data_IF_293368518152
#
_entry.id   IF_293368518152
#
_cell.length_a   1.000
_cell.length_b   1.000
_cell.length_c   1.000
_cell.angle_alpha   90.00
_cell.angle_beta   90.00
_cell.angle_gamma   90.00
#
_symmetry.space_group_name_H-M   'P 1'
#
loop_
_entity.id
_entity.type
_entity.pdbx_description
1 polymer ?
#
# COMPACT_ATOMS: atom_id res chain seq x y z
N UNK A 1 -0.26 3.63 27.48
CA UNK A 1 0.66 3.79 28.26
C UNK A 1 0.62 3.78 29.73
N UNK A 2 1.12 3.69 30.78
CA UNK A 2 1.37 3.99 31.81
C UNK A 2 0.63 5.11 32.14
N UNK A 3 0.59 6.27 31.74
CA UNK A 3 -0.22 7.74 31.79
C UNK A 3 -1.40 7.45 31.12
N UNK A 4 -2.09 6.15 30.50
CA UNK A 4 -3.18 6.56 30.06
C UNK A 4 -3.49 6.59 28.61
N UNK A 5 -2.16 7.52 28.00
CA UNK A 5 -2.16 7.61 26.80
C UNK A 5 -2.25 6.54 25.77
N UNK A 6 -3.56 6.91 24.87
CA UNK A 6 -3.93 5.48 23.55
C UNK A 6 -2.71 5.82 22.62
N UNK A 7 -1.87 4.88 22.47
CA UNK A 7 -0.65 4.46 21.35
C UNK A 7 -0.97 3.16 20.74
N UNK A 8 -0.30 3.26 19.50
CA UNK A 8 -0.16 2.19 18.61
C UNK A 8 1.50 1.56 19.04
N UNK A 9 1.73 0.53 19.07
CA UNK A 9 3.20 0.01 19.19
C UNK A 9 3.51 -0.91 18.18
N UNK A 10 4.88 -1.14 18.10
CA UNK A 10 5.56 -2.15 17.35
C UNK A 10 6.57 -3.00 18.21
N UNK A 11 7.16 -3.78 17.29
CA UNK A 11 8.13 -4.26 17.82
C UNK A 11 8.61 -4.37 19.71
N UNK A 12 7.37 -5.26 19.86
CA UNK A 12 7.43 -5.64 21.41
C UNK A 12 8.69 -6.72 22.13
N UNK A 13 9.13 -6.29 23.30
CA UNK A 13 10.61 -6.80 23.73
C UNK A 13 10.68 -8.72 23.88
N UNK A 14 11.36 -8.76 23.05
CA UNK A 14 11.38 -10.66 22.90
C UNK A 14 11.98 -10.99 24.53
N UNK A 15 11.25 -12.00 24.96
CA UNK A 15 10.33 -13.25 23.95
C UNK A 15 9.00 -12.63 23.75
N UNK A 16 8.23 -11.76 24.29
CA UNK A 16 6.89 -10.88 24.14
C UNK A 16 6.64 -11.05 22.78
N UNK A 17 4.91 -11.46 22.93
CA UNK A 17 4.20 -10.68 21.57
C UNK A 17 3.19 -9.83 21.75
N UNK A 18 2.96 -9.33 20.57
CA UNK A 18 1.80 -8.37 20.77
C UNK A 18 0.21 -8.75 20.95
N UNK A 19 0.14 -9.91 20.62
CA UNK A 19 -1.14 -10.98 20.96
C UNK A 19 -1.02 -11.16 22.62
N UNK A 20 -1.53 -10.50 23.15
CA UNK A 20 -1.32 -10.57 24.68
C UNK A 20 -1.79 -9.40 25.48
N UNK A 21 -2.93 -9.41 26.67
CA UNK A 21 -3.34 -8.12 27.20
C UNK A 21 -2.51 -7.06 27.98
N UNK A 22 -1.19 -7.53 28.28
CA UNK A 22 -0.22 -6.77 28.36
C UNK A 22 1.01 -7.04 27.46
N UNK A 23 2.00 -6.08 26.92
CA UNK A 23 3.64 -6.40 26.21
C UNK A 23 4.23 -5.32 26.37
N UNK A 24 5.63 -5.64 27.20
CA UNK A 24 6.66 -4.87 27.05
C UNK A 24 7.20 -4.17 25.92
N UNK A 25 7.16 -2.33 25.38
CA UNK A 25 7.26 -2.49 24.29
C UNK A 25 8.28 -0.82 25.03
N UNK A 26 9.62 -0.81 24.22
CA UNK A 26 10.58 0.13 24.16
C UNK A 26 9.42 1.65 23.99
N UNK A 27 9.61 2.70 24.41
CA UNK A 27 8.88 3.87 24.39
C UNK A 27 8.60 4.53 22.90
N UNK A 28 10.16 4.24 22.26
CA UNK A 28 10.52 4.46 20.85
C UNK A 28 9.40 4.36 20.53
N UNK A 29 9.04 2.89 20.55
CA UNK A 29 8.16 2.17 19.34
C UNK A 29 6.99 2.25 19.59
N UNK A 30 6.12 3.25 20.48
CA UNK A 30 5.14 3.78 20.91
C UNK A 30 4.23 5.11 20.22
N UNK A 31 3.69 4.85 19.18
CA UNK A 31 3.53 5.94 18.39
C UNK A 31 1.70 6.23 18.83
N UNK A 32 1.65 7.47 19.28
CA UNK A 32 0.68 8.43 19.73
C UNK A 32 -0.35 8.48 18.72
N UNK A 33 -2.07 7.94 18.89
CA UNK A 33 -2.64 7.60 18.38
C UNK A 33 -4.08 9.00 18.25
N UNK A 34 -4.57 9.48 17.18
CA UNK A 34 -5.83 10.81 17.37
C UNK A 34 -6.54 10.01 18.41
N UNK A 35 -7.42 11.21 19.03
CA UNK A 35 -8.40 10.89 20.26
C UNK A 35 -9.68 9.99 19.16
N UNK A 36 -10.01 11.02 18.13
CA UNK A 36 -11.09 10.15 17.23
C UNK A 36 -10.46 9.09 16.43
N UNK A 37 -9.68 8.51 16.36
CA UNK A 37 -9.18 6.96 15.51
C UNK A 37 -9.60 6.00 16.15
N UNK A 38 -10.43 5.07 15.64
CA UNK A 38 -10.70 4.05 16.48
C UNK A 38 -9.66 2.62 16.64
N UNK A 39 -9.41 2.07 17.65
CA UNK A 39 -8.62 1.39 18.32
C UNK A 39 -8.69 0.16 16.94
N UNK A 40 -9.54 -0.45 16.32
CA UNK A 40 -9.70 -1.42 15.40
C UNK A 40 -9.27 -0.68 14.17
N UNK A 41 -9.78 -0.08 14.18
CA UNK A 41 -9.07 1.19 12.25
C UNK A 41 -7.31 0.95 12.66
N UNK A 42 -7.13 1.63 13.57
CA UNK A 42 -5.66 1.84 14.22
C UNK A 42 -5.21 0.70 13.77
N UNK A 43 -5.41 -0.45 14.72
CA UNK A 43 -5.07 -2.20 14.39
C UNK A 43 -4.75 -2.35 13.06
N UNK A 44 -5.81 -1.89 12.41
CA UNK A 44 -6.09 -2.61 10.70
C UNK A 44 -5.17 -2.51 9.70
N UNK A 45 -5.59 -0.98 10.32
CA UNK A 45 -4.73 -0.31 8.81
C UNK A 45 -2.95 -0.15 8.94
N UNK A 46 -2.47 0.27 10.84
CA UNK A 46 -1.14 0.00 10.71
C UNK A 46 -0.33 -0.44 9.86
N UNK A 47 -0.37 -1.55 9.70
CA UNK A 47 0.31 -2.32 8.46
C UNK A 47 0.41 -2.22 7.09
N UNK A 48 -0.46 -2.51 6.34
CA UNK A 48 -0.87 -2.48 5.07
C UNK A 48 -0.54 -0.72 4.97
N UNK A 49 -1.11 0.37 5.65
CA UNK A 49 -1.22 1.53 5.58
C UNK A 49 0.17 1.95 5.73
N UNK A 50 0.68 1.73 6.86
CA UNK A 50 2.28 1.85 6.80
C UNK A 50 3.00 1.88 5.18
N UNK A 51 2.68 0.37 4.95
CA UNK A 51 3.43 0.21 3.62
C UNK A 51 3.24 0.88 2.04
N UNK A 52 2.29 1.58 2.20
CA UNK A 52 1.09 2.46 1.35
C UNK A 52 2.25 3.89 1.71
N UNK A 53 1.62 4.43 2.40
CA UNK A 53 2.56 5.36 3.05
C UNK A 53 4.01 5.68 3.07
N UNK A 54 4.92 5.02 3.27
CA UNK A 54 6.44 4.34 3.26
C UNK A 54 6.64 4.97 1.43
N UNK A 55 5.46 4.04 0.48
CA UNK A 55 5.65 3.59 -0.76
C UNK A 55 5.56 5.13 -1.70
N UNK A 56 4.40 5.90 -0.89
CA UNK A 56 4.05 6.61 -1.94
C UNK A 56 5.07 8.55 -1.29
N UNK A 57 5.58 8.06 0.30
CA UNK A 57 5.89 9.64 1.04
C UNK A 57 7.15 9.44 0.63
N UNK A 58 7.62 8.70 1.03
CA UNK A 58 9.32 8.25 1.17
C UNK A 58 9.94 7.88 0.37
N UNK A 59 9.55 6.66 -0.30
CA UNK A 59 9.97 6.16 -1.67
C UNK A 59 9.66 7.18 -2.64
N UNK A 60 8.78 7.39 -3.18
CA UNK A 60 8.14 7.60 -4.58
C UNK A 60 7.91 9.23 -4.60
N UNK A 61 8.13 9.80 -3.09
CA UNK A 61 8.41 11.03 -2.64
C UNK A 61 6.95 12.24 -3.75
N UNK A 62 5.49 11.49 -3.33
CA UNK A 62 4.47 11.83 -4.52
C UNK A 62 4.27 13.08 -4.21
N UNK A 63 4.09 13.79 -5.04
CA UNK A 63 4.09 15.53 -5.52
C UNK A 63 2.02 15.93 -5.79
N UNK A 64 1.79 16.66 -4.93
CA UNK A 64 0.03 17.12 -4.99
C UNK A 64 0.13 17.18 -6.25
N UNK A 65 -0.80 17.10 -7.61
CA UNK A 65 -1.40 17.04 -8.87
C UNK A 65 -0.52 16.22 -9.53
N UNK A 66 0.61 14.92 -9.16
CA UNK A 66 0.61 13.89 -9.99
C UNK A 66 -0.60 12.54 -10.19
N UNK A 67 -0.22 12.12 -11.49
CA UNK A 67 -0.72 10.66 -11.59
C UNK A 67 -0.02 9.41 -11.38
N UNK A 68 -1.02 8.70 -10.14
CA UNK A 68 -0.52 7.54 -9.63
C UNK A 68 -1.17 6.34 -10.14
N UNK A 69 -0.05 5.23 -10.37
CA UNK A 69 -0.86 4.13 -10.99
C UNK A 69 -0.54 3.35 -9.51
N UNK A 70 -1.85 2.14 -9.10
CA UNK A 70 -1.86 1.39 -8.07
C UNK A 70 -1.97 0.01 -8.86
N UNK A 71 -0.89 -0.73 -8.85
CA UNK A 71 -1.15 -2.01 -9.06
C UNK A 71 -1.24 -3.15 -8.21
N UNK A 72 -2.67 -3.53 -8.30
CA UNK A 72 -3.12 -4.60 -7.22
C UNK A 72 -4.02 -3.76 -5.82
N UNK A 73 -4.93 -2.56 -6.73
CA UNK A 73 -5.50 -2.01 -5.97
C UNK A 73 -6.67 -2.57 -4.62
N UNK A 74 -6.95 -3.92 -4.97
CA UNK A 74 -7.94 -4.45 -4.45
C UNK A 74 -7.59 -5.35 -3.24
N UNK A 75 -6.44 -5.07 -3.07
CA UNK A 75 -5.91 -5.70 -1.47
C UNK A 75 -6.00 -4.51 -0.16
N UNK A 76 -6.12 -4.97 0.73
CA UNK A 76 -5.91 -4.00 1.85
C UNK A 76 -4.84 -3.10 1.98
N UNK A 77 -3.50 -2.83 1.12
CA UNK A 77 -2.77 -2.23 0.74
C UNK A 77 -2.95 -1.34 0.10
N UNK A 78 -3.60 -1.93 -1.16
CA UNK A 78 -3.88 -1.54 -2.70
C UNK A 78 -4.89 -0.32 -1.85
N UNK A 79 -5.90 -0.74 -1.46
CA UNK A 79 -7.18 0.08 -1.06
C UNK A 79 -6.45 1.41 -0.45
N UNK A 80 -5.97 1.35 0.96
CA UNK A 80 -5.46 2.63 1.72
C UNK A 80 -4.62 3.00 0.50
N UNK A 81 -3.84 2.25 -0.36
CA UNK A 81 -2.59 3.39 -1.25
C UNK A 81 -3.54 4.64 -2.08
N UNK A 82 -4.93 3.86 -2.45
CA UNK A 82 -5.96 4.49 -3.67
C UNK A 82 -6.11 5.87 -2.43
N UNK A 83 -6.68 5.73 -1.13
CA UNK A 83 -7.05 6.63 -0.29
C UNK A 83 -6.06 7.73 0.14
N UNK A 84 -4.91 7.24 0.74
CA UNK A 84 -3.23 8.10 0.76
C UNK A 84 -3.34 8.55 -0.35
N UNK A 85 -2.93 8.07 -1.56
CA UNK A 85 -2.75 8.87 -2.52
C UNK A 85 -3.66 9.75 -3.44
N UNK A 86 -4.80 10.16 -2.80
CA UNK A 86 -5.94 11.18 -3.08
C UNK A 86 -5.52 11.91 -1.90
N UNK A 87 -5.69 11.62 -0.49
CA UNK A 87 -5.65 12.84 0.84
C UNK A 87 -4.20 13.36 0.03
N UNK A 88 -3.13 12.93 -0.22
CA UNK A 88 -1.85 13.62 -0.27
C UNK A 88 -1.95 14.70 -1.82
N UNK A 89 -3.00 14.68 -2.55
CA UNK A 89 -3.44 15.20 -3.44
C UNK A 89 -2.89 14.75 -5.11
N UNK A 90 -2.94 13.49 -5.23
CA UNK A 90 -2.87 13.06 -6.28
C UNK A 90 -4.13 13.51 -7.49
N UNK A 91 -3.68 13.80 -8.57
CA UNK A 91 -4.41 14.57 -9.59
C UNK A 91 -5.62 13.39 -10.49
N UNK A 92 -4.64 12.38 -10.34
CA UNK A 92 -5.05 11.28 -10.88
C UNK A 92 -4.77 9.80 -10.42
N UNK A 93 -5.52 8.75 -10.25
CA UNK A 93 -5.37 7.73 -9.31
C UNK A 93 -5.80 6.76 -10.52
N UNK A 94 -4.71 5.76 -11.20
CA UNK A 94 -5.74 5.03 -12.05
C UNK A 94 -5.37 3.39 -10.96
N UNK A 95 -6.33 2.46 -10.84
CA UNK A 95 -6.30 1.10 -10.04
C UNK A 95 -6.02 0.39 -11.28
N UNK A 96 -5.62 -1.40 -10.42
CA UNK A 96 -5.58 -2.40 -11.42
C UNK A 96 -6.18 -3.39 -10.48
N UNK A 97 -6.29 -4.57 -10.77
CA UNK A 97 -7.24 -5.59 -9.91
C UNK A 97 -8.13 -6.54 -10.64
N UNK A 98 -8.08 -7.75 -10.65
CA UNK A 98 -8.74 -8.43 -11.23
C UNK A 98 -10.23 -8.47 -11.19
N UNK A 99 -10.42 -8.47 -9.36
CA UNK A 99 -12.48 -7.88 -9.26
C UNK A 99 -12.74 -6.71 -9.48
N UNK A 100 -13.91 -6.91 -10.84
CA UNK A 100 -14.12 -6.02 -11.31
C UNK A 100 -15.54 -5.10 -10.11
N UNK A 101 -15.85 -5.51 -9.38
CA UNK A 101 -16.64 -5.37 -8.34
C UNK A 101 -15.72 -4.16 -7.24
N UNK A 102 -14.74 -5.10 -6.71
CA UNK A 102 -13.74 -4.14 -5.97
C UNK A 102 -13.27 -3.48 -6.40
N UNK A 103 -12.79 -3.36 -7.76
CA UNK A 103 -12.09 -1.76 -8.51
C UNK A 103 -13.23 -0.57 -8.47
N UNK A 104 -14.58 -1.05 -8.77
CA UNK A 104 -15.43 0.02 -8.80
C UNK A 104 -16.15 0.67 -7.88
N UNK A 105 -15.36 -0.41 -6.18
CA UNK A 105 -15.99 0.39 -5.63
C UNK A 105 -14.27 1.57 -4.53
N UNK A 106 -13.53 1.74 -5.38
CA UNK A 106 -12.35 1.99 -5.18
C UNK A 106 -12.37 3.80 -5.60
N UNK A 107 -12.01 4.81 -5.09
CA UNK A 107 -12.19 6.19 -5.19
C UNK A 107 -10.80 6.66 -6.35
N UNK A 108 -10.59 5.78 -7.19
CA UNK A 108 -9.99 5.56 -8.16
C UNK A 108 -10.74 6.32 -9.69
N UNK A 109 -9.76 7.30 -10.48
CA UNK A 109 -10.13 8.15 -11.53
C UNK A 109 -10.77 7.20 -13.18
N UNK A 110 -9.49 5.78 -12.74
CA UNK A 110 -9.85 5.06 -14.19
C UNK A 110 -9.19 3.72 -13.46
N UNK A 111 -10.27 2.50 -13.90
CA UNK A 111 -9.78 1.27 -13.60
C UNK A 111 -9.33 0.19 -15.08
N UNK A 112 -8.34 -0.51 -14.47
CA UNK A 112 -7.74 -1.65 -14.92
C UNK A 112 -8.18 -3.07 -14.87
N UNK A 113 -8.92 -4.03 -15.32
CA UNK A 113 -8.81 -5.30 -14.82
C UNK A 113 -8.02 -6.13 -15.38
N UNK A 114 -7.19 -7.03 -14.50
CA UNK A 114 -6.08 -7.53 -14.87
C UNK A 114 -6.67 -9.29 -15.30
N UNK A 115 -7.86 -9.24 -15.71
CA UNK A 115 -8.18 -10.86 -16.37
C UNK A 115 -8.20 -10.76 -17.63
N UNK A 116 -8.14 -9.56 -18.48
CA UNK A 116 -7.67 -9.62 -19.83
C UNK A 116 -6.73 -10.07 -20.63
N UNK A 117 -6.93 -10.93 -21.91
CA UNK A 117 -5.71 -11.29 -22.57
C UNK A 117 -4.82 -10.08 -22.60
N UNK A 118 -3.34 -10.42 -23.04
CA UNK A 118 -1.92 -9.52 -22.95
C UNK A 118 -2.17 -8.66 -24.24
N UNK A 119 -3.06 -8.50 -25.21
CA UNK A 119 -3.17 -7.84 -26.06
C UNK A 119 -4.11 -6.65 -25.37
N UNK A 120 -4.81 -6.98 -24.84
CA UNK A 120 -6.03 -5.81 -24.60
C UNK A 120 -5.01 -5.61 -23.23
N UNK A 121 -4.71 -5.66 -22.32
CA UNK A 121 -3.86 -5.25 -21.25
C UNK A 121 -2.59 -4.02 -22.04
N UNK A 122 -1.88 -4.47 -22.70
CA UNK A 122 -0.67 -3.98 -23.11
C UNK A 122 -1.32 -2.57 -23.83
N UNK A 123 -2.57 -3.51 -24.49
CA UNK A 123 -3.01 -1.64 -24.94
C UNK A 123 -3.95 -0.76 -24.02
N UNK A 124 -4.49 -1.44 -22.70
CA UNK A 124 -5.13 -0.50 -21.94
C UNK A 124 -3.82 -0.07 -20.85
N UNK A 125 -2.67 -0.09 -20.67
CA UNK A 125 -1.28 -0.03 -20.12
C UNK A 125 -0.83 1.00 -20.95
N UNK A 126 -0.97 0.96 -22.33
CA UNK A 126 -0.26 2.37 -23.57
C UNK A 126 -1.07 3.05 -23.73
N UNK A 127 -2.37 2.75 -23.17
CA UNK A 127 -3.31 4.23 -23.29
C UNK A 127 -3.21 4.96 -21.86
N UNK A 128 -3.25 4.42 -20.92
CA UNK A 128 -2.51 5.09 -19.98
C UNK A 128 -1.53 6.05 -19.05
N UNK A 129 -0.21 4.62 -19.81
CA UNK A 129 0.91 5.91 -19.95
C UNK A 129 0.81 7.00 -20.80
N UNK A 130 0.53 6.91 -22.41
CA UNK A 130 0.35 7.94 -23.36
C UNK A 130 -0.30 9.08 -22.58
N UNK A 131 -1.23 8.85 -21.48
CA UNK A 131 -1.46 10.50 -20.57
C UNK A 131 -0.90 10.42 -19.36
N UNK A 132 0.24 9.80 -19.46
CA UNK A 132 1.23 10.53 -18.45
C UNK A 132 1.21 9.90 -16.73
N UNK A 133 2.07 9.06 -16.54
CA UNK A 133 1.65 8.05 -14.47
C UNK A 133 3.43 8.84 -14.24
N UNK A 134 2.99 9.49 -13.56
CA UNK A 134 4.27 9.85 -12.60
C UNK A 134 4.91 9.37 -11.55
N UNK A 135 3.77 7.82 -10.31
CA UNK A 135 4.06 7.31 -9.61
C UNK A 135 3.56 6.22 -9.86
N UNK A 136 4.15 5.01 -9.94
CA UNK A 136 4.03 3.83 -9.82
C UNK A 136 3.96 2.83 -8.57
N UNK A 137 2.72 2.07 -7.77
CA UNK A 137 3.20 1.24 -6.86
C UNK A 137 2.73 0.12 -6.93
N UNK A 138 3.72 -0.83 -6.92
CA UNK A 138 3.06 -2.08 -7.44
C UNK A 138 3.31 -3.23 -6.29
N UNK A 139 2.31 -4.02 -5.82
CA UNK A 139 1.88 -4.57 -5.05
C UNK A 139 2.13 -6.21 -5.65
N UNK A 140 2.26 -6.20 -7.01
CA UNK A 140 1.51 -7.58 -7.64
C UNK A 140 3.04 -8.44 -8.03
N UNK A 141 3.91 -6.97 -9.11
CA UNK A 141 5.21 -7.46 -9.63
C UNK A 141 4.52 -8.63 -10.98
N UNK A 142 5.76 -9.73 -11.72
CA UNK A 142 5.16 -10.29 -12.31
C UNK A 142 4.27 -9.97 -13.52
N UNK A 143 3.89 -10.80 -14.09
CA UNK A 143 3.29 -10.29 -15.14
C UNK A 143 2.41 -9.07 -15.67
N UNK A 144 2.25 -8.52 -15.23
CA UNK A 144 1.17 -7.16 -14.87
C UNK A 144 2.20 -6.22 -15.36
N UNK A 145 3.65 -6.45 -14.42
CA UNK A 145 4.79 -5.81 -14.30
C UNK A 145 5.52 -5.88 -16.06
N UNK A 146 5.69 -6.96 -16.28
CA UNK A 146 5.98 -7.48 -17.74
C UNK A 146 5.71 -6.29 -18.79
N UNK A 147 4.06 -6.21 -18.65
CA UNK A 147 3.47 -5.32 -19.46
C UNK A 147 3.08 -4.18 -19.35
N UNK A 148 3.60 -3.49 -17.91
CA UNK A 148 3.26 -1.86 -17.56
C UNK A 148 4.63 -1.23 -17.73
N UNK A 149 5.69 -2.27 -17.36
CA UNK A 149 7.20 -1.66 -17.59
C UNK A 149 7.45 -1.21 -19.47
N UNK A 150 7.24 -1.80 -20.27
CA UNK A 150 7.64 -1.58 -21.66
C UNK A 150 6.46 -0.28 -22.22
N UNK A 151 5.33 -0.35 -22.13
CA UNK A 151 4.34 0.68 -21.52
C UNK A 151 4.60 2.10 -21.48
N UNK A 152 5.13 2.02 -19.73
CA UNK A 152 5.65 3.26 -19.45
C UNK A 152 6.89 3.37 -20.40
N UNK A 153 8.18 2.62 -20.54
CA UNK A 153 9.38 3.13 -21.67
C UNK A 153 8.76 3.41 -23.09
N UNK A 154 7.62 3.09 -23.33
CA UNK A 154 7.71 4.06 -24.71
C UNK A 154 6.22 5.15 -24.89
N UNK A 155 6.37 5.33 -23.50
CA UNK A 155 5.23 6.79 -23.63
C UNK A 155 5.51 8.01 -22.22
N UNK A 156 6.59 7.56 -21.94
CA UNK A 156 7.19 8.45 -20.71
C UNK A 156 8.33 9.31 -21.32
N UNK A 157 7.97 11.04 -21.16
CA UNK A 157 8.54 11.81 -22.13
C UNK A 157 10.34 12.01 -21.60
N UNK A 158 11.89 11.92 -22.04
CA UNK A 158 12.80 12.58 -21.37
C UNK A 158 12.35 13.81 -20.74
N UNK A 159 12.91 13.49 -19.72
CA UNK A 159 12.76 14.23 -18.81
C UNK A 159 11.63 14.33 -17.98
N UNK A 160 11.02 13.53 -17.37
CA UNK A 160 9.80 13.28 -17.09
C UNK A 160 10.07 11.88 -16.26
N UNK A 161 10.68 11.99 -14.85
CA UNK A 161 11.09 10.66 -14.42
C UNK A 161 9.97 9.81 -13.81
N UNK A 162 9.40 8.45 -14.31
CA UNK A 162 8.45 7.72 -13.80
C UNK A 162 9.05 6.77 -12.08
N UNK A 163 8.11 7.19 -11.07
CA UNK A 163 9.05 6.44 -10.25
C UNK A 163 8.06 5.26 -9.68
N UNK A 164 8.63 3.97 -9.99
CA UNK A 164 8.13 2.77 -10.18
C UNK A 164 8.57 2.33 -8.85
N UNK A 165 8.08 1.36 -7.71
CA UNK A 165 7.90 1.24 -6.50
C UNK A 165 7.17 0.07 -6.49
N UNK A 166 8.15 -0.91 -6.18
CA UNK A 166 7.97 -2.38 -6.15
C UNK A 166 7.61 -2.32 -4.64
N UNK A 167 6.51 -3.26 -4.40
CA UNK A 167 6.17 -2.83 -2.81
C UNK A 167 6.25 -4.65 -2.40
N UNK A 168 4.97 -5.26 -3.42
CA UNK A 168 4.73 -6.78 -3.11
C UNK A 168 4.87 -7.42 -4.64
N UNK A 169 4.98 -9.06 -4.75
CA UNK A 169 5.07 -9.62 -5.73
C UNK A 169 3.72 -10.87 -5.30
N UNK A 170 2.70 -10.77 -4.98
CA UNK A 170 1.50 -11.46 -5.16
C UNK A 170 0.96 -12.40 -6.52
N UNK A 171 2.12 -12.04 -7.91
CA UNK A 171 1.59 -12.32 -8.56
C UNK A 171 3.02 -13.01 -9.33
N UNK A 172 3.96 -12.85 -8.77
CA UNK A 172 5.39 -13.67 -9.05
C UNK A 172 6.36 -12.62 -8.49
N UNK A 173 7.01 -13.98 -8.53
CA UNK A 173 8.28 -13.54 -7.70
C UNK A 173 9.44 -12.63 -8.66
N UNK A 174 9.43 -13.21 -9.76
CA UNK A 174 10.42 -12.62 -10.95
C UNK A 174 9.45 -11.69 -12.04
N UNK A 175 10.07 -11.20 -12.79
CA UNK A 175 9.94 -10.55 -14.15
C UNK A 175 11.06 -10.75 -14.97
N UNK A 176 10.43 -10.57 -16.74
CA UNK A 176 11.47 -10.85 -17.76
C UNK A 176 11.20 -9.20 -18.26
N UNK A 177 12.67 -8.77 -18.05
CA UNK A 177 12.75 -7.01 -17.80
C UNK A 177 14.00 -7.22 -19.23
N UNK A 178 13.67 -6.59 -20.37
CA UNK A 178 14.60 -6.04 -21.29
C UNK A 178 15.27 -5.08 -20.82
N UNK A 179 16.55 -4.66 -20.96
CA UNK A 179 17.39 -3.64 -20.53
C UNK A 179 17.11 -2.54 -21.33
N UNK A 180 16.73 -2.58 -22.42
CA UNK A 180 16.29 -1.57 -22.84
C UNK A 180 15.33 -0.91 -23.12
N UNK A 181 14.40 -1.41 -22.45
CA UNK A 181 13.25 -0.45 -21.66
C UNK A 181 14.19 0.50 -20.33
N UNK A 182 14.83 0.23 -19.35
CA UNK A 182 15.51 0.95 -18.65
C UNK A 182 16.68 2.59 -19.60
N UNK A 183 16.79 2.23 -20.60
CA UNK A 183 17.73 3.31 -21.47
C UNK A 183 16.83 3.88 -22.17
N UNK A 184 15.54 3.80 -22.76
CA UNK A 184 14.79 4.28 -23.15
C UNK A 184 13.85 5.35 -22.96
N UNK A 185 13.89 5.58 -21.12
CA UNK A 185 12.82 6.27 -20.50
C UNK A 185 13.52 6.57 -19.46
N UNK A 186 13.42 7.57 -18.67
CA UNK A 186 13.48 7.68 -17.43
C UNK A 186 12.49 6.91 -16.41
N UNK A 187 12.73 5.40 -16.29
CA UNK A 187 12.46 4.94 -15.24
C UNK A 187 13.13 5.35 -14.34
N UNK A 188 12.90 5.05 -12.48
CA UNK A 188 13.43 4.46 -11.60
C UNK A 188 12.64 3.63 -10.54
N UNK A 189 13.04 2.45 -10.97
CA UNK A 189 12.52 1.58 -10.31
C UNK A 189 13.64 1.62 -9.40
N UNK A 190 12.53 0.89 -7.63
CA UNK A 190 13.17 0.92 -6.64
C UNK A 190 12.20 0.12 -5.81
N UNK A 191 12.53 -0.55 -4.02
CA UNK A 191 11.91 -1.17 -3.53
C UNK A 191 11.28 -0.72 -2.74
N UNK A 192 10.20 -0.97 -1.61
CA UNK A 192 9.77 -0.42 -0.85
C UNK A 192 9.65 -1.51 0.31
N UNK A 193 9.85 -1.62 1.49
CA UNK A 193 9.91 -2.81 2.64
C UNK A 193 10.58 -3.13 3.05
N UNK A 194 10.62 -3.47 4.44
CA UNK A 194 11.81 -4.28 5.64
C UNK A 194 13.52 -4.21 4.55
N UNK A 195 13.97 -3.59 5.16
CA UNK A 195 15.47 -3.68 4.51
C UNK A 195 15.76 -2.62 3.64
N UNK A 196 14.82 -2.28 2.73
CA UNK A 196 15.32 -0.91 1.62
C UNK A 196 14.54 0.12 2.66
N UNK A 197 13.96 0.54 3.68
CA UNK A 197 13.66 1.38 4.46
C UNK A 197 14.09 0.88 5.92
N UNK A 198 15.05 2.06 6.81
CA UNK A 198 15.13 1.48 8.14
C UNK A 198 14.03 1.18 9.19
N UNK A 199 13.76 0.57 10.43
CA UNK A 199 12.93 0.36 11.15
C UNK A 199 12.68 1.90 11.67
N UNK A 200 13.53 3.18 11.88
CA UNK A 200 12.79 4.23 11.92
C UNK A 200 11.80 4.93 11.07
N UNK A 201 12.78 5.00 9.81
CA UNK A 201 11.55 4.65 8.66
C UNK A 201 10.45 4.59 8.66
N UNK A 202 10.22 3.36 8.72
CA UNK A 202 9.09 2.29 9.24
C UNK A 202 8.02 2.85 10.18
N UNK A 203 8.53 3.16 11.11
CA UNK A 203 7.94 3.80 12.90
C UNK A 203 7.46 5.24 12.24
N UNK A 204 7.91 6.29 11.57
CA UNK A 204 7.88 7.68 11.33
C UNK A 204 6.51 7.30 9.98
N UNK A 205 6.97 6.24 9.36
CA UNK A 205 5.64 6.28 8.32
C UNK A 205 4.61 6.10 8.89
N UNK A 206 4.45 4.67 9.42
CA UNK A 206 3.34 4.34 10.39
C UNK A 206 2.36 5.33 11.09
N UNK A 207 3.06 6.36 11.90
CA UNK A 207 2.90 6.97 12.91
C UNK A 207 2.36 8.62 12.01
N UNK A 208 2.85 8.99 11.07
CA UNK A 208 2.00 10.15 10.05
C UNK A 208 1.17 9.67 9.14
N UNK A 209 1.10 8.11 8.85
CA UNK A 209 -0.38 7.82 8.03
C UNK A 209 -1.40 7.30 9.16
N UNK A 210 -1.15 6.90 10.64
CA UNK A 210 -2.11 7.32 11.46
C UNK A 210 -2.54 8.45 12.37
N UNK A 211 -1.96 9.28 11.90
CA UNK A 211 -2.44 10.91 12.00
C UNK A 211 -2.92 11.72 10.72
N UNK A 212 -2.62 10.55 10.01
CA UNK A 212 -3.51 11.01 8.41
C UNK A 212 -4.94 10.51 8.29
N UNK A 213 -4.69 9.61 9.36
CA UNK A 213 -6.33 8.63 9.11
C UNK A 213 -7.69 9.24 9.36
N UNK A 214 -7.59 10.05 10.25
CA UNK A 214 -9.01 11.14 10.80
C UNK A 214 -9.07 11.87 9.28
N UNK A 215 -8.03 13.24 9.25
CA UNK A 215 -8.78 13.88 8.33
C UNK A 215 -8.44 13.34 7.09
N UNK A 216 -8.30 12.62 6.50
CA UNK A 216 -8.10 11.85 5.33
C UNK A 216 -9.08 10.76 5.40
N UNK A 217 -10.02 10.85 6.26
CA UNK A 217 -10.92 9.70 6.34
C UNK A 217 -10.72 8.29 6.17
N UNK A 218 -9.14 7.44 6.52
CA UNK A 218 -8.99 6.67 5.82
C UNK A 218 -9.44 5.05 6.67
N UNK A 219 -9.86 4.32 5.86
CA UNK A 219 -10.85 3.04 6.01
C UNK A 219 -10.37 2.12 6.08
N UNK A 220 -10.47 0.82 6.46
CA UNK A 220 -10.15 -0.19 6.22
C UNK A 220 -11.14 -1.18 6.65
N UNK A 221 -11.84 -2.19 6.06
CA UNK A 221 -12.50 -3.11 6.70
C UNK A 221 -12.19 -4.60 7.41
N UNK A 222 -12.94 -4.87 8.35
CA UNK A 222 -12.53 -5.55 9.55
C UNK A 222 -13.46 -6.21 9.98
N UNK A 223 -12.76 -7.40 10.61
CA UNK A 223 -13.65 -8.40 11.28
C UNK A 223 -13.61 -8.51 12.42
N UNK A 224 -13.90 -7.53 13.78
CA UNK A 224 -13.38 -7.92 14.98
C UNK A 224 -13.70 -9.16 15.51
N UNK A 225 -12.52 -9.61 16.40
CA UNK A 225 -12.61 -11.03 17.04
C UNK A 225 -12.13 -11.19 18.29
N UNK A 226 -12.87 -11.35 19.61
CA UNK A 226 -12.51 -11.71 20.91
C UNK A 226 -10.78 -12.49 20.61
N UNK A 227 -9.86 -12.23 21.31
CA UNK A 227 -8.42 -12.69 21.34
C UNK A 227 -8.76 -13.93 21.96
N UNK A 228 -9.39 -14.37 22.70
CA UNK A 228 -9.72 -15.67 23.06
C UNK A 228 -10.39 -16.95 22.21
N UNK A 229 -10.89 -16.47 21.16
CA UNK A 229 -10.95 -17.56 19.49
C UNK A 229 -10.00 -17.24 18.66
N UNK A 230 -8.92 -16.58 19.15
CA UNK A 230 -8.09 -16.86 18.04
C UNK A 230 -7.44 -18.04 17.38
N UNK A 231 -7.31 -19.33 17.98
CA UNK A 231 -7.33 -20.78 17.35
C UNK A 231 -8.11 -21.07 16.23
N UNK A 232 -9.40 -20.21 16.60
CA UNK A 232 -10.94 -20.60 15.29
C UNK A 232 -10.66 -19.65 14.47
N UNK A 233 -10.39 -18.23 14.81
CA UNK A 233 -10.28 -17.60 13.87
C UNK A 233 -8.81 -17.20 13.22
N UNK A 234 -7.71 -17.63 13.61
CA UNK A 234 -6.37 -17.90 12.97
C UNK A 234 -6.51 -18.31 11.50
N UNK A 235 -6.87 -19.95 10.70
CA UNK A 235 -7.61 -20.47 9.70
C UNK A 235 -7.71 -19.80 8.79
N UNK A 236 -8.69 -18.96 9.37
CA UNK A 236 -10.19 -18.43 7.91
C UNK A 236 -9.71 -16.73 7.90
N UNK A 237 -8.77 -17.20 6.68
CA UNK A 237 -8.19 -15.73 6.27
C UNK A 237 -9.50 -14.90 5.44
N UNK A 238 -9.32 -14.08 5.38
CA UNK A 238 -10.39 -13.16 4.55
C UNK A 238 -9.63 -12.25 3.60
N UNK A 239 -8.92 -12.70 2.51
CA UNK A 239 -8.43 -11.57 1.81
C UNK A 239 -8.93 -9.84 1.77
N UNK A 240 -10.59 -9.76 1.96
CA UNK A 240 -11.30 -8.69 1.93
C UNK A 240 -11.31 -7.68 3.12
N UNK A 241 -11.11 -8.63 4.22
CA UNK A 241 -11.27 -8.06 5.82
C UNK A 241 -10.15 -8.43 6.64
N UNK A 242 -9.60 -7.19 7.37
CA UNK A 242 -8.57 -7.71 8.45
C UNK A 242 -8.86 -8.40 9.43
N UNK A 243 -8.95 -9.41 9.87
CA UNK A 243 -9.12 -9.95 11.23
C UNK A 243 -8.50 -8.73 12.24
N UNK A 244 -9.11 -8.43 13.31
CA UNK A 244 -8.37 -7.77 14.36
C UNK A 244 -8.59 -8.24 15.64
N UNK A 245 -7.91 -8.74 16.33
CA UNK A 245 -8.07 -9.62 17.97
C UNK A 245 -8.66 -8.26 18.73
N UNK A 246 -9.75 -8.52 19.57
CA UNK A 246 -9.97 -7.30 20.83
C UNK A 246 -9.47 -8.24 22.18
N UNK A 247 -9.41 -7.37 22.70
CA UNK A 247 -9.22 -7.74 24.61
C UNK A 247 -10.26 -7.05 25.12
N UNK A 248 -11.09 -7.95 25.85
CA UNK A 248 -12.60 -8.02 26.61
C UNK A 248 -12.07 -6.75 28.08
#
# INVERSE_FOLDING_TARGET
>A
TPQGQRVYFAFPTAPFGSMAQRAPVALQNCLPLPDALDDIQAAAMANPGMSAWASLVTRAQLQAGETVLINGATGSAGQLAVQIARYLGAKKIIATGRNAQSLAALDADECIQLTADDKTLSGQFSAVSAAQIDVVIDYLWGHSAELLLPALAKYTPAGSPVRYVQVGSLAGADIALNGAVLRSAPLLLMGSGIGSLSVSQLLAATGEMLQAAVPGKLTIATTPRPLQEIAAAWPQDDSQKRTVFTLG
#
